data_IF_470504128679
#
_entry.id   IF_470504128679
#
_cell.length_a   1.000
_cell.length_b   1.000
_cell.length_c   1.000
_cell.angle_alpha   90.00
_cell.angle_beta   90.00
_cell.angle_gamma   90.00
#
_symmetry.space_group_name_H-M   'P 1'
#
loop_
_entity.id
_entity.type
_entity.pdbx_description
1 polymer ?
#
# COMPACT_ATOMS: atom_id res chain seq x y z
N UNK A 1 0.22 11.14 -21.16
CA UNK A 1 0.99 9.39 -20.49
C UNK A 1 0.60 9.85 -19.25
N UNK A 2 0.31 8.88 -18.17
CA UNK A 2 0.67 9.32 -16.56
C UNK A 2 0.94 7.83 -16.29
N UNK A 3 1.52 7.65 -14.99
CA UNK A 3 1.94 6.72 -14.03
C UNK A 3 0.27 6.30 -13.29
N UNK A 4 0.01 5.33 -13.30
CA UNK A 4 -1.43 4.64 -13.35
C UNK A 4 -1.38 4.10 -11.74
N UNK A 5 -0.31 3.11 -11.62
CA UNK A 5 -0.27 2.41 -10.26
C UNK A 5 1.49 2.34 -9.89
N UNK A 6 1.42 2.30 -8.26
CA UNK A 6 2.79 2.12 -8.27
C UNK A 6 3.04 1.08 -7.25
N UNK A 7 4.28 -0.06 -7.33
CA UNK A 7 3.92 -0.71 -6.69
C UNK A 7 4.71 -0.83 -5.32
N UNK A 8 4.45 -1.41 -4.09
CA UNK A 8 4.86 -1.56 -2.97
C UNK A 8 4.70 -2.95 -2.38
N UNK A 9 6.14 -2.99 -2.35
CA UNK A 9 6.40 -5.16 -1.30
C UNK A 9 5.98 -4.89 0.19
N UNK A 10 5.11 -5.98 0.01
CA UNK A 10 5.15 -5.79 1.73
C UNK A 10 5.08 -7.64 2.06
N UNK A 11 4.76 -7.59 3.50
CA UNK A 11 5.05 -8.87 3.95
C UNK A 11 4.00 -9.75 3.67
N UNK A 12 2.84 -9.66 4.36
CA UNK A 12 1.38 -10.21 3.87
C UNK A 12 0.35 -9.40 3.20
N UNK A 13 -0.82 -10.08 2.60
CA UNK A 13 -1.84 -9.46 2.16
C UNK A 13 -2.53 -8.66 3.03
N UNK A 14 -2.98 -9.26 3.88
CA UNK A 14 -4.28 -8.91 4.74
C UNK A 14 -3.71 -8.10 5.57
N UNK A 15 -2.50 -8.12 6.25
CA UNK A 15 -1.60 -6.90 6.85
C UNK A 15 -1.59 -5.94 6.17
N UNK A 16 -1.20 -6.02 5.53
CA UNK A 16 -0.98 -4.50 4.40
C UNK A 16 -2.12 -4.02 3.68
N UNK A 17 -3.50 -4.42 3.48
CA UNK A 17 -5.07 -4.26 3.27
C UNK A 17 -5.16 -3.39 4.54
N UNK A 18 -5.29 -4.30 5.63
CA UNK A 18 -5.30 -3.23 7.19
C UNK A 18 -5.05 -1.94 7.23
N UNK A 19 -3.62 -1.93 7.02
CA UNK A 19 -2.67 -0.94 7.14
C UNK A 19 -2.76 0.10 5.97
N UNK A 20 -3.33 0.03 5.16
CA UNK A 20 -3.69 1.01 3.74
C UNK A 20 -5.22 1.39 4.19
N UNK A 21 -5.91 0.36 4.43
CA UNK A 21 -7.98 0.29 4.52
C UNK A 21 -8.26 1.12 5.64
N UNK A 22 -7.53 0.81 7.02
CA UNK A 22 -7.81 0.95 7.86
C UNK A 22 -7.70 2.17 8.99
N UNK A 23 -5.89 2.08 8.65
CA UNK A 23 -5.13 2.91 9.40
C UNK A 23 -5.00 4.48 8.51
N UNK A 24 -4.70 4.02 7.29
CA UNK A 24 -4.24 5.55 6.22
C UNK A 24 -5.25 5.70 5.75
N UNK A 25 -6.37 4.86 5.68
CA UNK A 25 -8.10 5.46 5.20
C UNK A 25 -8.03 5.42 3.56
N UNK A 26 -7.00 4.38 2.79
CA UNK A 26 -7.23 4.03 1.38
C UNK A 26 -8.39 3.20 0.98
N UNK A 27 -8.88 3.18 -0.51
CA UNK A 27 -10.37 2.01 -0.65
C UNK A 27 -9.31 0.94 -1.50
N UNK A 28 -9.89 -0.26 -0.69
CA UNK A 28 -9.94 -1.29 -1.22
C UNK A 28 -9.99 -1.93 -2.94
N UNK A 29 -9.57 -1.58 -3.80
CA UNK A 29 -10.08 -1.47 -5.39
C UNK A 29 -10.00 -2.60 -6.11
N UNK A 30 -9.34 -3.45 -6.20
CA UNK A 30 -9.11 -4.82 -6.52
C UNK A 30 -8.28 -5.92 -5.05
N UNK A 31 -8.83 -6.90 -5.77
CA UNK A 31 -8.03 -8.04 -4.64
C UNK A 31 -8.64 -9.25 -5.43
N UNK A 32 -7.70 -9.95 -6.41
CA UNK A 32 -8.49 -11.29 -7.14
C UNK A 32 -6.97 -12.08 -7.03
N UNK A 33 -7.65 -13.12 -6.44
CA UNK A 33 -6.70 -14.20 -6.64
C UNK A 33 -6.16 -14.56 -8.16
N UNK A 34 -4.96 -14.70 -7.97
CA UNK A 34 -4.34 -15.50 -9.26
C UNK A 34 -3.62 -16.58 -9.01
N UNK A 35 -4.06 -17.32 -8.14
CA UNK A 35 -3.77 -18.41 -7.99
C UNK A 35 -2.10 -18.86 -7.30
N UNK A 36 -1.97 -19.82 -6.74
CA UNK A 36 -0.19 -20.01 -6.23
C UNK A 36 -0.62 -19.04 -4.92
N UNK A 37 -1.57 -18.98 -3.70
CA UNK A 37 -1.96 -17.60 -3.26
C UNK A 37 -1.10 -16.53 -3.45
N UNK A 38 -0.66 -16.02 -5.06
CA UNK A 38 -0.96 -14.75 -5.06
C UNK A 38 -2.06 -13.86 -5.88
N UNK A 39 -2.37 -12.89 -4.86
CA UNK A 39 -2.98 -11.80 -5.65
C UNK A 39 -2.62 -10.43 -6.20
N UNK A 40 -3.95 -10.34 -6.82
CA UNK A 40 -3.65 -8.55 -7.67
C UNK A 40 -4.42 -7.87 -6.28
N UNK A 41 -3.87 -7.22 -5.29
CA UNK A 41 -4.10 -5.86 -4.24
C UNK A 41 -3.85 -4.51 -4.89
N UNK A 42 -4.86 -3.76 -5.09
CA UNK A 42 -4.77 -2.75 -4.97
C UNK A 42 -5.69 -1.58 -4.48
N UNK A 43 -4.92 -0.55 -4.05
CA UNK A 43 -5.01 0.43 -2.73
C UNK A 43 -5.43 1.58 -3.05
N UNK A 44 -6.48 2.87 -3.03
CA UNK A 44 -6.05 4.03 -4.02
C UNK A 44 -6.44 5.19 -2.62
N UNK A 45 -5.74 6.54 -2.55
CA UNK A 45 -6.62 7.55 -1.83
C UNK A 45 -7.67 7.50 -2.58
N UNK A 46 -8.86 8.39 -1.23
CA UNK A 46 -10.26 8.55 -1.76
C UNK A 46 -10.24 9.74 -2.94
N UNK A 47 -10.70 9.64 -4.38
CA UNK A 47 -11.20 10.87 -5.09
C UNK A 47 -10.59 10.29 -6.20
N UNK A 48 -9.44 9.13 -6.20
CA UNK A 48 -8.41 8.47 -7.41
C UNK A 48 -8.07 9.55 -8.53
N UNK A 49 -6.65 9.64 -8.46
CA UNK A 49 -5.93 9.80 -9.85
C UNK A 49 -4.94 8.65 -9.84
N UNK A 50 -4.74 7.81 -8.86
CA UNK A 50 -3.42 6.50 -9.21
C UNK A 50 -3.30 5.74 -8.03
N UNK A 51 -2.80 4.62 -7.94
CA UNK A 51 -3.02 3.76 -6.61
C UNK A 51 -1.81 3.01 -6.21
N UNK A 52 -1.71 2.22 -5.35
CA UNK A 52 -0.21 0.84 -4.92
C UNK A 52 -0.80 -0.20 -5.36
N UNK A 53 -0.42 -0.84 -5.74
CA UNK A 53 -0.16 -2.25 -6.23
C UNK A 53 0.47 -2.91 -4.71
N UNK A 54 -0.49 -3.55 -3.94
CA UNK A 54 0.84 -4.00 -2.51
C UNK A 54 1.19 -5.20 -3.12
N UNK A 55 2.33 -6.16 -3.71
CA UNK A 55 3.35 -6.98 -4.22
C UNK A 55 4.03 -7.63 -2.45
N UNK A 56 2.99 -8.86 -2.15
CA UNK A 56 3.47 -9.90 -1.21
C UNK A 56 5.11 -10.11 -1.78
N UNK A 57 5.67 -10.06 -0.94
CA UNK A 57 7.34 -11.00 -0.69
C UNK A 57 6.94 -12.39 -1.25
N UNK A 58 8.43 -13.34 -2.12
CA UNK A 58 8.28 -13.99 -2.26
C UNK A 58 9.21 -15.11 -1.92
N UNK A 59 10.35 -14.20 -1.69
CA UNK A 59 11.70 -14.70 -1.54
C UNK A 59 12.48 -13.59 -0.60
N UNK A 60 13.45 -14.48 -0.20
CA UNK A 60 14.12 -13.51 0.84
C UNK A 60 14.71 -11.88 0.13
N UNK A 61 15.20 -11.61 -0.63
CA UNK A 61 15.80 -10.52 -1.78
C UNK A 61 14.76 -9.46 -1.21
N UNK A 62 13.38 -9.96 -1.53
CA UNK A 62 11.78 -8.85 -1.84
C UNK A 62 11.71 -8.82 -0.13
N UNK A 63 11.60 -9.54 0.55
CA UNK A 63 11.47 -9.32 1.89
C UNK A 63 11.91 -8.25 2.93
N UNK A 64 13.36 -8.35 2.48
CA UNK A 64 14.66 -7.31 3.04
C UNK A 64 13.89 -6.13 2.14
N UNK A 65 13.44 -5.66 1.25
CA UNK A 65 13.02 -4.59 0.56
C UNK A 65 11.72 -4.08 0.99
N UNK A 66 11.36 -4.81 2.06
CA UNK A 66 10.06 -4.09 2.43
C UNK A 66 10.35 -3.42 3.18
N UNK A 67 9.88 -1.87 3.26
CA UNK A 67 10.21 -0.67 3.85
C UNK A 67 11.70 0.15 3.27
N UNK A 68 11.94 -0.63 2.22
CA UNK A 68 13.66 -0.29 1.56
C UNK A 68 12.92 -0.17 -0.15
N UNK A 69 11.81 0.27 -0.43
CA UNK A 69 11.68 0.08 -1.70
C UNK A 69 12.56 0.73 -2.48
N UNK A 70 12.95 2.50 -1.78
CA UNK A 70 13.93 3.19 -2.62
C UNK A 70 15.40 2.87 -1.89
N UNK A 71 15.82 2.20 -1.43
CA UNK A 71 17.61 2.48 -1.22
C UNK A 71 17.52 3.37 -0.03
N UNK A 72 17.09 3.58 0.98
CA UNK A 72 17.29 4.45 1.66
C UNK A 72 17.13 6.08 1.55
N UNK A 73 16.11 6.12 0.01
CA UNK A 73 15.62 7.68 0.24
C UNK A 73 14.40 7.63 0.31
N UNK A 74 13.27 8.99 0.74
CA UNK A 74 12.22 9.01 0.82
C UNK A 74 11.36 8.37 -0.21
N UNK A 75 10.65 8.09 -0.59
CA UNK A 75 10.17 7.64 -1.90
C UNK A 75 8.44 8.01 -2.28
N UNK A 76 7.68 8.08 -1.16
CA UNK A 76 6.62 8.92 -1.37
C UNK A 76 6.19 9.88 -0.19
N UNK A 77 5.53 10.61 -0.69
CA UNK A 77 4.54 12.05 -0.26
C UNK A 77 3.02 11.83 -0.25
N UNK A 78 2.56 11.93 1.26
CA UNK A 78 1.29 11.81 1.13
C UNK A 78 0.92 13.03 1.82
N UNK A 79 0.05 13.71 0.75
CA UNK A 79 -0.30 15.01 0.93
C UNK A 79 -2.28 14.89 1.82
N UNK A 80 -1.99 15.60 3.33
CA UNK A 80 -3.60 15.89 3.52
C UNK A 80 -3.78 16.89 4.27
N UNK A 81 -5.33 17.32 3.86
CA UNK A 81 -5.48 18.15 4.41
C UNK A 81 -5.95 18.42 5.93
N UNK A 82 -6.33 17.06 6.41
CA UNK A 82 -6.84 16.95 7.56
C UNK A 82 -5.27 15.93 8.24
N UNK A 83 -4.57 16.64 9.00
CA UNK A 83 -3.52 15.61 9.64
C UNK A 83 -3.91 15.16 10.86
N UNK A 84 -4.17 15.94 11.60
CA UNK A 84 -4.94 15.31 12.98
C UNK A 84 -5.65 14.39 12.76
N UNK A 85 -6.63 14.02 12.14
CA UNK A 85 -7.78 13.59 12.37
C UNK A 85 -7.57 11.74 11.66
N UNK A 86 -6.33 12.17 10.44
CA UNK A 86 -5.58 11.01 9.77
C UNK A 86 -4.75 10.51 11.03
N UNK A 87 -3.94 11.57 11.61
CA UNK A 87 -2.88 10.89 13.35
C UNK A 87 -3.80 10.37 14.07
N UNK A 88 -4.75 10.30 14.33
CA UNK A 88 -5.85 10.08 15.40
C UNK A 88 -6.40 8.27 14.96
N UNK A 89 -7.14 8.36 13.36
CA UNK A 89 -7.18 7.38 12.99
C UNK A 89 -6.18 6.14 13.04
N UNK A 90 -5.09 6.51 12.67
CA UNK A 90 -3.42 5.25 12.45
C UNK A 90 -3.44 5.03 14.37
N UNK A 91 -3.66 5.94 15.47
CA UNK A 91 -3.46 5.24 15.97
C UNK A 91 -4.48 4.63 16.92
N UNK A 92 -5.67 4.61 16.13
CA UNK A 92 -6.80 3.53 16.94
C UNK A 92 -7.09 2.14 15.89
N UNK A 93 -6.80 1.95 14.81
CA UNK A 93 -6.12 0.66 13.96
C UNK A 93 -5.64 -0.22 14.52
#
# INVERSE_FOLDING_TARGET
MRVGLTTIVVREYDEAIRFYVDAVGFELIADDDQGGGKRWVVVTPPGRSSGLLLARASNAAQLAAVGNQTGGRVGFFLYSSDFHGQYRRMLSA
#
